data_IF_306353227898
#
_entry.id   IF_306353227898
#
_cell.length_a   1.000
_cell.length_b   1.000
_cell.length_c   1.000
_cell.angle_alpha   90.00
_cell.angle_beta   90.00
_cell.angle_gamma   90.00
#
_symmetry.space_group_name_H-M   'P 1'
#
loop_
_entity.id
_entity.type
_entity.pdbx_description
1 polymer ?
#
# COMPACT_ATOMS: atom_id res chain seq x y z
N UNK A 1 -13.36 11.49 18.78
CA UNK A 1 -12.94 12.00 18.10
C UNK A 1 -12.06 11.74 16.97
N UNK A 2 -12.33 11.57 15.82
CA UNK A 2 -10.95 10.70 15.24
C UNK A 2 -10.33 11.77 14.26
N UNK A 3 -8.70 12.22 15.52
CA UNK A 3 -7.78 12.64 15.58
C UNK A 3 -6.78 12.60 13.88
N UNK A 4 -6.47 13.27 13.15
CA UNK A 4 -5.77 13.55 12.09
C UNK A 4 -4.47 14.23 12.34
N UNK A 5 -3.30 13.59 12.03
CA UNK A 5 -2.24 13.90 11.39
C UNK A 5 -1.73 15.68 11.12
N UNK A 6 -1.53 16.26 11.80
CA UNK A 6 -0.88 17.34 11.16
C UNK A 6 -0.36 17.18 9.28
N UNK A 7 -0.68 18.17 8.37
CA UNK A 7 0.41 18.11 7.68
C UNK A 7 1.57 17.54 7.25
N UNK A 8 2.07 18.39 8.31
CA UNK A 8 3.84 18.28 8.61
C UNK A 8 4.29 17.06 9.45
N UNK A 9 3.33 16.50 10.47
CA UNK A 9 3.04 14.78 10.53
C UNK A 9 2.95 14.01 9.66
N UNK A 10 1.98 14.68 9.01
CA UNK A 10 1.90 13.26 7.86
C UNK A 10 2.83 13.02 6.76
N UNK A 11 3.66 14.32 6.41
CA UNK A 11 4.62 14.21 5.34
C UNK A 11 5.53 13.49 6.27
N UNK A 12 6.10 13.70 7.48
CA UNK A 12 7.00 13.29 7.80
C UNK A 12 6.81 11.49 8.48
N UNK A 13 5.50 11.21 8.73
CA UNK A 13 5.14 9.57 8.11
C UNK A 13 5.38 9.20 7.08
N UNK A 14 5.30 9.78 5.82
CA UNK A 14 5.50 9.42 4.34
C UNK A 14 6.74 8.79 4.33
N UNK A 15 8.34 9.56 5.21
CA UNK A 15 9.40 9.54 4.84
C UNK A 15 9.38 8.12 5.98
N UNK A 16 8.58 7.31 6.73
CA UNK A 16 9.00 6.48 7.18
C UNK A 16 9.18 6.75 8.80
N UNK A 17 8.72 8.24 9.26
CA UNK A 17 9.37 8.54 10.98
C UNK A 17 7.61 8.19 11.54
N UNK A 18 7.38 7.42 13.05
CA UNK A 18 7.17 7.02 13.48
C UNK A 18 5.77 8.24 13.65
N UNK A 19 4.43 8.24 13.76
CA UNK A 19 3.52 9.08 14.61
C UNK A 19 3.39 9.24 16.09
N UNK A 20 2.77 10.43 17.25
CA UNK A 20 2.41 10.13 18.24
C UNK A 20 1.66 8.89 18.50
N UNK A 21 1.36 8.54 19.71
CA UNK A 21 0.83 7.40 20.15
C UNK A 21 -0.58 7.38 19.95
N UNK A 22 -0.78 9.04 20.30
CA UNK A 22 -2.89 9.44 20.11
C UNK A 22 -3.18 9.27 18.89
N UNK A 23 -2.24 9.06 17.29
CA UNK A 23 -2.65 8.73 16.51
C UNK A 23 -2.51 7.20 15.74
N UNK A 24 -2.21 6.63 16.97
CA UNK A 24 -2.16 4.92 16.67
C UNK A 24 -3.54 4.88 15.97
N UNK A 25 -4.76 5.15 16.47
CA UNK A 25 -6.21 4.59 15.76
C UNK A 25 -6.15 5.12 14.24
N UNK A 26 -5.30 6.24 13.98
CA UNK A 26 -5.51 6.79 12.29
C UNK A 26 -4.60 5.78 11.72
N UNK A 27 -3.49 5.60 12.30
CA UNK A 27 -2.35 4.44 11.73
C UNK A 27 -2.90 3.52 11.51
N UNK A 28 -3.65 3.26 12.13
CA UNK A 28 -4.33 1.18 12.11
C UNK A 28 -5.62 1.37 11.31
N UNK A 29 -5.92 2.40 10.82
CA UNK A 29 -7.29 2.30 10.03
C UNK A 29 -6.26 2.73 8.45
N UNK A 30 -5.26 3.83 8.63
CA UNK A 30 -4.52 3.97 7.49
C UNK A 30 -3.98 2.71 6.98
N UNK A 31 -3.32 2.10 7.84
CA UNK A 31 -2.64 0.73 7.23
C UNK A 31 -3.56 -0.69 7.10
N UNK A 32 -4.59 -0.96 7.88
CA UNK A 32 -5.19 -1.93 7.14
C UNK A 32 -6.67 -1.54 7.45
N UNK A 33 -6.89 -0.27 7.20
CA UNK A 33 -8.27 -0.17 5.94
C UNK A 33 -8.64 -0.37 4.84
N UNK A 34 -9.93 -0.30 4.05
CA UNK A 34 -10.04 -0.43 3.08
C UNK A 34 -9.34 0.79 2.06
N UNK A 35 -8.94 0.69 0.87
CA UNK A 35 -7.48 0.84 0.12
C UNK A 35 -6.83 1.91 0.86
N UNK A 36 -5.96 1.07 1.79
CA UNK A 36 -4.57 0.93 1.68
C UNK A 36 -3.30 1.19 0.98
N UNK A 37 -3.68 0.32 0.26
CA UNK A 37 -2.73 0.09 -0.71
C UNK A 37 -3.02 1.09 -2.12
N UNK A 38 -4.28 1.58 -2.06
CA UNK A 38 -4.28 2.44 -3.39
C UNK A 38 -4.04 3.68 -2.53
N UNK A 39 -3.89 4.27 -1.27
CA UNK A 39 -3.24 5.41 -0.68
C UNK A 39 -1.90 5.86 -0.53
N UNK A 40 -1.38 4.44 -0.65
CA UNK A 40 0.01 4.08 -0.35
C UNK A 40 0.80 4.45 -2.18
N UNK A 41 -0.01 3.67 -3.00
CA UNK A 41 0.26 4.26 -4.42
C UNK A 41 -0.04 5.46 -4.56
N UNK A 42 -0.92 6.05 -4.42
CA UNK A 42 -1.00 7.85 -4.00
C UNK A 42 -0.13 8.54 -3.32
N UNK A 43 0.37 8.19 -3.04
CA UNK A 43 1.88 8.72 -1.62
C UNK A 43 3.22 8.95 -2.42
N UNK A 44 3.57 8.08 -3.75
CA UNK A 44 4.64 7.73 -4.33
C UNK A 44 3.77 8.83 -6.07
N UNK A 45 2.66 8.31 -6.15
CA UNK A 45 2.40 8.78 -7.40
C UNK A 45 2.08 10.12 -7.77
N UNK A 46 1.21 10.52 -6.79
CA UNK A 46 1.33 12.41 -6.49
C UNK A 46 2.07 13.10 -6.64
N UNK A 47 2.98 12.96 -6.16
CA UNK A 47 5.17 13.67 -6.15
C UNK A 47 5.55 13.81 -7.20
N UNK A 48 5.25 11.96 -8.03
CA UNK A 48 5.74 11.95 -8.97
C UNK A 48 5.35 12.69 -10.44
N UNK A 49 3.82 12.41 -10.47
CA UNK A 49 3.18 13.26 -11.10
C UNK A 49 2.85 14.78 -11.44
N UNK A 50 3.11 15.60 -9.89
CA UNK A 50 3.85 16.92 -9.85
C UNK A 50 4.99 17.38 -10.14
N UNK A 51 5.83 16.69 -10.43
CA UNK A 51 7.80 16.44 -10.80
C UNK A 51 7.08 16.17 -12.37
N UNK A 52 6.12 15.73 -13.11
CA UNK A 52 6.15 15.12 -14.42
C UNK A 52 5.54 16.52 -15.09
N UNK A 53 4.54 17.32 -14.39
CA UNK A 53 3.40 17.86 -14.85
C UNK A 53 4.20 18.77 -15.73
N UNK A 54 5.28 19.66 -15.69
CA UNK A 54 6.11 20.73 -15.71
C UNK A 54 6.56 20.32 -17.39
N UNK A 55 6.97 18.96 -17.43
CA UNK A 55 7.64 18.77 -18.43
C UNK A 55 6.60 18.46 -19.83
N UNK A 56 5.13 18.39 -19.63
CA UNK A 56 4.11 18.48 -20.37
C UNK A 56 3.46 19.77 -21.16
N UNK A 57 4.44 21.00 -20.59
CA UNK A 57 4.58 22.21 -21.13
C UNK A 57 5.09 22.66 -22.30
N UNK A 58 6.18 22.09 -22.30
CA UNK A 58 7.63 21.84 -23.48
C UNK A 58 6.62 21.82 -25.15
N UNK A 59 6.69 22.34 -25.55
CA UNK A 59 6.14 22.34 -27.02
C UNK A 59 6.80 20.66 -27.68
N UNK A 60 5.76 19.50 -27.95
CA UNK A 60 6.28 17.90 -27.62
C UNK A 60 4.91 17.99 -28.77
N UNK A 61 5.00 16.59 -29.35
CA UNK A 61 3.84 16.22 -29.85
C UNK A 61 3.52 15.17 -29.03
N UNK A 62 2.26 15.02 -28.56
CA UNK A 62 1.76 14.00 -27.05
C UNK A 62 2.55 12.48 -27.24
N UNK A 63 2.95 11.55 -28.02
CA UNK A 63 3.65 10.44 -27.99
C UNK A 63 5.06 10.79 -27.33
N UNK A 64 5.67 11.60 -27.41
CA UNK A 64 6.71 12.35 -27.12
C UNK A 64 6.44 12.55 -25.69
N UNK A 65 5.60 13.17 -25.04
CA UNK A 65 4.87 13.20 -24.01
C UNK A 65 5.10 11.73 -23.58
N UNK A 66 4.71 11.18 -23.68
CA UNK A 66 3.81 9.83 -23.27
C UNK A 66 5.09 9.09 -22.77
N UNK A 67 6.18 8.83 -23.89
CA UNK A 67 7.27 7.81 -24.48
C UNK A 67 8.26 8.36 -23.11
N UNK A 68 8.25 9.81 -22.62
CA UNK A 68 9.84 10.53 -21.71
C UNK A 68 9.13 10.16 -20.28
N UNK A 69 7.31 10.26 -19.99
CA UNK A 69 6.83 10.31 -18.68
C UNK A 69 6.22 9.20 -18.17
N UNK A 70 5.74 8.56 -18.81
CA UNK A 70 5.19 7.19 -18.76
C UNK A 70 5.87 5.69 -18.28
N UNK A 71 7.06 5.86 -19.02
CA UNK A 71 8.17 4.87 -18.54
C UNK A 71 8.41 5.05 -17.03
N UNK A 72 8.93 5.78 -16.22
CA UNK A 72 9.31 6.69 -15.12
C UNK A 72 7.94 6.89 -14.31
N UNK A 73 6.66 6.65 -14.74
CA UNK A 73 5.67 7.28 -13.72
C UNK A 73 5.04 5.64 -13.68
N UNK A 74 4.87 4.94 -14.71
CA UNK A 74 5.13 3.40 -14.61
C UNK A 74 5.30 2.58 -13.68
N UNK A 75 7.21 2.99 -13.29
CA UNK A 75 8.04 1.96 -12.50
C UNK A 75 7.58 2.66 -11.45
N UNK A 76 7.19 3.61 -10.80
CA UNK A 76 6.90 3.89 -9.60
C UNK A 76 5.47 3.57 -9.30
N UNK A 77 4.87 3.30 -9.74
CA UNK A 77 3.38 2.63 -9.36
C UNK A 77 3.94 1.10 -9.33
N UNK A 78 4.79 0.49 -10.09
CA UNK A 78 5.16 -1.09 -10.06
C UNK A 78 6.15 -0.80 -8.06
N UNK A 79 7.26 0.05 -8.28
CA UNK A 79 7.52 -0.13 -6.96
C UNK A 79 6.63 0.06 -5.92
N UNK A 80 6.07 1.13 -5.85
CA UNK A 80 4.61 1.28 -4.92
C UNK A 80 3.73 0.38 -4.46
N UNK A 81 3.64 -0.54 -5.53
CA UNK A 81 2.58 -1.77 -5.57
C UNK A 81 3.67 -2.83 -4.84
N UNK A 82 4.71 -3.00 -5.39
CA UNK A 82 5.89 -4.15 -4.96
C UNK A 82 6.21 -3.63 -3.17
N UNK A 83 6.58 -2.46 -2.52
CA UNK A 83 7.23 -2.56 -1.14
C UNK A 83 5.98 -2.03 -0.77
N UNK A 84 4.72 -2.01 -1.21
CA UNK A 84 3.39 -1.59 -0.30
C UNK A 84 3.43 -2.62 1.40
N UNK A 85 3.40 -4.04 0.81
CA UNK A 85 3.48 -4.77 1.74
C UNK A 85 4.45 -4.89 2.55
N UNK A 86 5.86 -4.64 2.33
CA UNK A 86 7.01 -4.56 2.76
C UNK A 86 6.78 -3.11 4.45
N UNK A 87 6.34 -2.23 3.34
CA UNK A 87 6.22 -0.98 3.94
C UNK A 87 5.47 -1.03 5.05
N UNK A 88 4.35 -1.49 5.12
CA UNK A 88 3.02 -1.85 5.83
C UNK A 88 2.98 -2.56 7.03
N UNK A 89 4.06 -3.68 7.08
CA UNK A 89 4.64 -4.37 8.06
C UNK A 89 5.56 -3.53 8.69
N UNK A 90 6.63 -3.13 8.02
CA UNK A 90 7.50 -2.29 8.71
C UNK A 90 6.94 -1.54 9.09
N UNK A 91 6.11 -0.25 9.32
CA UNK A 91 5.46 0.71 9.97
C UNK A 91 4.31 -0.10 11.03
N UNK A 92 3.51 -0.96 10.97
CA UNK A 92 2.99 -1.32 12.00
C UNK A 92 3.93 -1.98 13.12
N UNK A 93 4.86 -2.77 12.98
CA UNK A 93 5.83 -3.05 13.44
C UNK A 93 6.66 -1.58 14.51
N UNK A 94 6.79 -0.60 13.93
CA UNK A 94 7.63 0.60 14.26
C UNK A 94 6.68 1.39 15.13
N UNK A 95 4.83 0.84 14.89
CA UNK A 95 4.08 1.35 15.88
C UNK A 95 3.35 0.16 17.25
N UNK A 96 4.02 -0.80 17.26
CA UNK A 96 3.72 -1.35 18.01
C UNK A 96 2.82 -2.31 17.55
N UNK A 97 1.88 -2.30 16.47
CA UNK A 97 0.94 -3.45 16.26
C UNK A 97 1.22 -4.74 15.27
N UNK A 98 0.29 -5.38 15.20
CA UNK A 98 0.51 -6.76 14.90
C UNK A 98 0.66 -6.58 13.29
N UNK A 99 1.68 -6.82 12.46
CA UNK A 99 2.08 -6.67 10.87
C UNK A 99 0.59 -7.90 10.12
N UNK A 100 0.33 -8.65 11.22
CA UNK A 100 -0.84 -10.01 10.42
C UNK A 100 -1.91 -8.71 10.19
N UNK A 101 -2.18 -7.50 10.55
CA UNK A 101 -3.38 -6.72 10.69
C UNK A 101 -3.49 -6.28 9.41
N UNK A 102 -2.27 -6.04 8.36
CA UNK A 102 -1.99 -5.69 7.06
C UNK A 102 -2.64 -6.72 5.94
N UNK A 103 -2.81 -7.96 6.43
CA UNK A 103 -3.37 -9.27 5.71
C UNK A 103 -4.44 -9.86 5.73
N UNK A 104 -5.16 -9.09 7.43
CA UNK A 104 -6.48 -9.32 7.66
C UNK A 104 -7.51 -9.18 6.57
N UNK A 105 -7.46 -8.17 6.14
CA UNK A 105 -8.31 -7.24 5.21
C UNK A 105 -8.41 -8.27 3.86
N UNK A 106 -7.35 -8.66 3.23
CA UNK A 106 -7.05 -9.17 2.19
C UNK A 106 -7.38 -11.01 2.15
N UNK A 107 -7.19 -11.49 3.25
CA UNK A 107 -7.92 -13.08 4.14
C UNK A 107 -9.39 -12.77 4.36
N UNK A 108 -9.69 -11.79 4.68
CA UNK A 108 -11.14 -11.76 4.75
C UNK A 108 -11.95 -11.58 3.50
N UNK A 109 -11.53 -11.05 2.82
CA UNK A 109 -12.06 -10.70 0.94
C UNK A 109 -11.54 -12.16 0.43
N UNK A 110 -11.13 -12.56 0.08
CA UNK A 110 -10.49 -14.13 -0.17
C UNK A 110 -11.05 -15.24 0.32
N UNK A 111 -11.76 -14.76 1.78
CA UNK A 111 -12.20 -15.86 2.62
C UNK A 111 -13.81 -16.48 1.68
N UNK A 112 -14.30 -15.81 1.35
CA UNK A 112 -15.20 -16.56 0.22
C UNK A 112 -14.89 -17.22 -1.13
N UNK A 113 -13.28 -17.14 -1.44
CA UNK A 113 -12.93 -17.95 -2.21
C UNK A 113 -12.49 -19.50 -1.48
N UNK A 114 -11.99 -19.19 -0.57
CA UNK A 114 -11.36 -20.47 0.94
C UNK A 114 -12.52 -21.32 0.53
N UNK A 115 -13.92 -20.65 1.21
CA UNK A 115 -14.90 -21.35 1.50
C UNK A 115 -15.07 -22.20 0.09
N UNK A 116 -15.29 -21.34 -1.19
CA UNK A 116 -15.88 -21.80 -2.21
C UNK A 116 -14.98 -23.00 -2.62
N UNK A 117 -13.27 -23.20 -2.48
CA UNK A 117 -12.57 -24.47 -2.67
C UNK A 117 -13.03 -25.54 -1.95
N UNK A 118 -12.96 -25.05 -0.68
CA UNK A 118 -13.40 -26.01 0.40
C UNK A 118 -14.49 -27.07 0.39
N UNK A 119 -15.53 -26.03 -0.07
CA UNK A 119 -16.51 -26.58 -0.91
C UNK A 119 -16.62 -27.66 -1.95
N UNK A 120 -16.07 -27.48 -2.80
CA UNK A 120 -15.61 -28.02 -3.77
C UNK A 120 -14.71 -29.14 -4.25
N UNK A 121 -13.44 -28.85 -3.30
CA UNK A 121 -11.78 -29.60 -3.19
C UNK A 121 -11.96 -30.13 -2.00
N UNK A 122 -12.87 -30.66 -0.88
CA UNK A 122 -12.19 -30.42 0.41
C UNK A 122 -11.53 -30.05 1.29
N UNK A 123 -11.52 -29.91 2.39
CA UNK A 123 -10.35 -29.23 3.28
C UNK A 123 -8.86 -29.58 2.90
N UNK A 124 -8.13 -28.73 3.19
CA UNK A 124 -6.44 -29.06 2.72
C UNK A 124 -6.13 -29.63 3.95
N UNK A 125 -5.11 -30.68 3.56
CA UNK A 125 -4.71 -32.12 4.60
C UNK A 125 -3.45 -30.74 5.46
N UNK A 126 -3.83 -31.30 7.19
CA UNK A 126 -3.02 -30.19 7.68
C UNK A 126 -1.57 -30.56 7.69
N UNK A 127 -1.08 -31.52 7.41
CA UNK A 127 0.02 -32.03 6.90
C UNK A 127 0.94 -30.93 5.65
N UNK A 128 -0.31 -30.06 4.96
CA UNK A 128 0.02 -29.68 3.95
C UNK A 128 1.06 -28.00 4.31
N UNK A 129 2.64 -27.82 3.97
CA UNK A 129 3.00 -26.82 4.96
C UNK A 129 2.62 -25.14 4.40
N UNK A 130 2.15 -24.76 5.56
CA UNK A 130 1.66 -23.46 5.03
C UNK A 130 2.55 -22.72 4.56
N UNK A 131 2.08 -21.92 2.88
CA UNK A 131 2.98 -21.11 2.29
C UNK A 131 3.14 -19.81 3.22
N UNK A 132 4.26 -19.74 3.67
CA UNK A 132 4.38 -18.29 4.10
C UNK A 132 4.68 -17.08 2.96
N UNK A 133 3.74 -16.88 2.10
CA UNK A 133 3.86 -15.68 1.14
C UNK A 133 4.58 -15.14 1.76
N UNK A 134 6.04 -14.82 2.03
CA UNK A 134 6.68 -13.47 2.37
C UNK A 134 7.83 -13.63 1.17
N UNK A 135 6.99 -12.78 0.20
CA UNK A 135 7.85 -11.99 -0.20
C UNK A 135 7.17 -10.68 -0.39
#
# INVERSE_FOLDING_TARGET
MRQRPNPIQYIRYCYGRPLPPELLDWVRNDLAGRGATIRMIMRAVVPTTLILIPFWFMPADFMTHFTMTFPIWFMVILFAHALNKVWRKHMLRMHGLDPELADERTRQRDAHIHRAYVERYGPRPESAPQRSDDI
#
